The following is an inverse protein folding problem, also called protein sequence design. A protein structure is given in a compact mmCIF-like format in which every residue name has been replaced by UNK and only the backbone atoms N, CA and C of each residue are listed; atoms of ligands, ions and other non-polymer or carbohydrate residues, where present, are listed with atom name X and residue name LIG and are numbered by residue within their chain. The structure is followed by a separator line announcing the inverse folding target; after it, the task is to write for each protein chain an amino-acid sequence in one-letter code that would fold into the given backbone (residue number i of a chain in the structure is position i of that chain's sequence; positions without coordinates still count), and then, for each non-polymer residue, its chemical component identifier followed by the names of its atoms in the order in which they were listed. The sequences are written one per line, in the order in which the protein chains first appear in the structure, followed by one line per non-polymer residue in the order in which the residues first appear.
data_IF_366856744242
#
_entry.id   IF_366856744242
#
_cell.length_a   1.000
_cell.length_b   1.000
_cell.length_c   1.000
_cell.angle_alpha   90.00
_cell.angle_beta   90.00
_cell.angle_gamma   90.00
#
_symmetry.space_group_name_H-M   'P 1'
#
loop_
_entity.id
_entity.type
_entity.pdbx_description
1 polymer ?
#
# COMPACT_ATOMS: atom_id res chain seq x y z
N UNK A 1 1.69 2.71 6.14
CA UNK A 1 0.52 3.57 6.22
C UNK A 1 -0.60 3.04 4.87
N UNK A 2 -1.30 1.49 5.59
CA UNK A 2 -2.52 0.39 5.14
C UNK A 2 -2.94 1.29 4.88
N UNK A 3 -3.77 2.59 4.62
CA UNK A 3 -5.12 3.01 4.17
C UNK A 3 -4.46 3.90 2.77
N UNK A 4 -2.66 4.15 2.76
CA UNK A 4 -2.87 4.97 1.57
C UNK A 4 -2.50 3.79 0.39
N UNK A 5 -2.13 2.55 0.92
CA UNK A 5 -1.75 1.57 0.19
C UNK A 5 -3.03 0.96 -0.56
N UNK A 6 -4.34 1.26 0.47
CA UNK A 6 -5.71 0.47 -0.22
C UNK A 6 -6.08 1.63 -1.35
N UNK A 7 -6.22 3.26 -0.60
CA UNK A 7 -6.15 3.92 -1.68
C UNK A 7 -5.77 4.00 -2.81
N UNK A 8 -4.29 4.12 -3.07
CA UNK A 8 -3.33 4.27 -4.41
C UNK A 8 -3.93 2.47 -5.36
N UNK A 9 -4.31 1.33 -4.26
CA UNK A 9 -4.79 0.64 -5.43
C UNK A 9 -5.89 0.41 -6.01
N UNK A 10 -7.26 1.23 -5.11
CA UNK A 10 -8.59 1.62 -5.70
C UNK A 10 -8.16 3.02 -6.97
N UNK A 11 -7.45 3.55 -6.86
CA UNK A 11 -7.13 4.76 -7.64
C UNK A 11 -6.17 3.46 -9.26
N UNK A 12 -5.57 2.93 -8.83
CA UNK A 12 -4.86 1.97 -10.12
C UNK A 12 -5.58 1.50 -10.85
N UNK A 13 -6.65 0.85 -10.40
CA UNK A 13 -8.08 -0.13 -11.05
C UNK A 13 -8.25 0.92 -12.35
N UNK A 14 -9.13 2.11 -11.71
CA UNK A 14 -9.39 3.54 -12.46
C UNK A 14 -8.23 3.65 -13.71
N UNK A 15 -6.96 3.59 -13.11
CA UNK A 15 -5.80 3.89 -14.22
C UNK A 15 -5.37 2.83 -14.83
N UNK A 16 -5.69 1.90 -14.79
CA UNK A 16 -5.90 0.64 -15.29
C UNK A 16 -7.07 0.69 -16.81
N UNK A 17 -8.22 1.24 -16.17
CA UNK A 17 -9.09 1.68 -17.32
C UNK A 17 -8.71 2.62 -18.34
N UNK A 18 -8.44 3.89 -17.63
CA UNK A 18 -7.53 4.55 -18.80
C UNK A 18 -6.41 4.26 -19.54
N UNK A 19 -5.34 3.25 -18.92
CA UNK A 19 -3.93 3.34 -20.39
C UNK A 19 -4.95 1.63 -21.13
N UNK A 20 -6.00 0.62 -20.84
CA UNK A 20 -6.72 0.20 -21.44
C UNK A 20 -8.36 0.26 -21.64
N UNK A 21 -8.98 1.05 -22.46
CA UNK A 21 -10.45 0.77 -22.90
C UNK A 21 -10.97 -0.99 -23.34
N UNK A 22 -10.07 -1.83 -23.87
CA UNK A 22 -10.74 -3.09 -24.02
C UNK A 22 -11.22 -3.87 -22.36
N UNK A 23 -12.36 -4.96 -22.79
CA UNK A 23 -12.82 -4.94 -21.87
C UNK A 23 -11.77 -6.29 -20.46
N UNK A 24 -11.30 -6.62 -20.89
CA UNK A 24 -10.49 -7.60 -20.27
C UNK A 24 -8.92 -6.96 -19.96
N UNK A 25 -8.11 -6.43 -20.34
CA UNK A 25 -7.17 -5.92 -20.04
C UNK A 25 -7.02 -4.72 -19.00
N UNK A 26 -8.01 -3.87 -19.17
CA UNK A 26 -8.03 -3.05 -17.87
C UNK A 26 -7.74 -3.69 -16.88
N UNK A 27 -8.24 -4.53 -16.09
CA UNK A 27 -8.20 -5.48 -14.62
C UNK A 27 -6.47 -5.48 -14.55
N UNK A 28 -5.89 -6.16 -15.68
CA UNK A 28 -4.61 -6.70 -15.49
C UNK A 28 -3.47 -5.60 -15.41
N UNK A 29 -3.77 -4.32 -16.05
CA UNK A 29 -2.98 -3.04 -16.09
C UNK A 29 -3.34 -2.30 -14.94
N UNK A 30 -4.64 -2.24 -13.89
CA UNK A 30 -4.99 -2.06 -13.15
C UNK A 30 -4.44 -2.90 -11.28
N UNK A 31 -4.13 -4.11 -11.50
CA UNK A 31 -3.55 -4.55 -10.54
C UNK A 31 -2.03 -4.83 -11.02
N UNK A 32 -1.58 -4.53 -12.10
CA UNK A 32 -0.28 -4.11 -12.19
C UNK A 32 0.52 -2.78 -11.75
N UNK A 33 -0.76 -1.69 -12.08
CA UNK A 33 -0.05 -0.63 -11.27
C UNK A 33 -0.16 -0.38 -9.92
N UNK A 34 -1.76 -1.05 -9.09
CA UNK A 34 -1.08 -0.96 -7.70
C UNK A 34 -0.43 -2.33 -7.55
N UNK A 35 0.10 -2.99 -7.46
CA UNK A 35 1.44 -3.51 -7.29
C UNK A 35 2.53 -2.78 -7.52
N UNK A 36 2.70 -1.96 -8.36
CA UNK A 36 3.94 -1.24 -8.48
C UNK A 36 3.85 0.06 -7.41
N UNK A 37 2.31 0.39 -7.79
CA UNK A 37 2.26 1.66 -6.42
C UNK A 37 2.73 1.42 -4.85
N UNK A 38 2.93 0.22 -4.76
CA UNK A 38 3.22 -0.28 -3.17
C UNK A 38 4.50 0.91 -2.74
N UNK A 39 5.38 -0.08 -4.26
CA UNK A 39 7.05 0.07 -3.95
C UNK A 39 7.39 2.01 -3.83
N UNK A 40 6.37 2.81 -4.55
CA UNK A 40 5.99 4.19 -4.89
C UNK A 40 5.93 4.50 -3.30
N UNK A 41 5.06 4.14 -2.82
CA UNK A 41 4.12 4.98 -1.56
C UNK A 41 5.25 4.57 -0.74
N UNK A 42 5.80 3.83 -0.53
CA UNK A 42 7.03 3.33 0.60
C UNK A 42 8.26 3.84 0.58
N UNK A 43 8.61 4.30 -0.47
CA UNK A 43 9.18 5.12 -1.08
C UNK A 43 9.34 6.68 -0.80
N UNK A 44 7.98 7.21 -0.76
CA UNK A 44 8.08 8.33 -0.31
C UNK A 44 6.82 8.39 0.88
N UNK A 45 7.14 7.48 1.74
CA UNK A 45 7.12 7.62 3.12
C UNK A 45 8.01 7.86 3.90
N UNK A 46 9.39 8.43 2.89
CA UNK A 46 10.52 8.97 3.78
C UNK A 46 10.28 10.44 3.99
N UNK A 47 8.86 10.48 3.88
CA UNK A 47 8.25 12.17 3.50
C UNK A 47 7.17 12.46 4.72
N UNK A 48 7.14 11.59 5.81
CA UNK A 48 6.07 11.05 6.54
C UNK A 48 7.07 10.65 7.83
N UNK A 49 5.58 10.45 8.75
CA UNK A 49 5.83 10.07 10.30
C UNK A 49 6.42 8.25 10.17
N UNK A 50 5.68 7.63 9.38
CA UNK A 50 5.80 6.40 9.41
C UNK A 50 6.01 5.19 10.47
N UNK A 51 6.35 5.75 11.11
CA UNK A 51 6.46 4.72 12.66
C UNK A 51 5.66 4.39 13.68
N UNK A 52 4.41 3.69 13.06
CA UNK A 52 3.34 3.88 14.06
C UNK A 52 3.43 1.96 14.39
N UNK A 53 3.07 2.28 15.96
CA UNK A 53 3.53 0.67 16.18
C UNK A 53 2.52 0.76 17.63
N UNK A 54 1.45 -0.49 17.55
CA UNK A 54 0.92 -0.51 18.60
C UNK A 54 1.68 -0.95 19.84
N UNK A 55 2.95 -0.88 20.02
CA UNK A 55 3.70 -0.58 21.12
C UNK A 55 5.01 0.20 21.16
N UNK A 56 4.64 1.01 20.57
CA UNK A 56 5.79 2.72 20.53
C UNK A 56 5.23 3.36 21.71
N UNK A 57 5.82 4.74 21.32
CA UNK A 57 5.07 6.31 22.23
C UNK A 57 3.59 6.52 22.42
N UNK A 58 3.04 7.02 23.23
CA UNK A 58 1.34 7.25 23.34
C UNK A 58 0.79 7.38 21.77
N UNK A 59 2.42 8.47 21.29
CA UNK A 59 1.55 8.88 19.97
C UNK A 59 1.69 7.99 18.71
N UNK A 60 2.57 7.48 18.66
CA UNK A 60 2.68 5.97 17.78
C UNK A 60 1.92 5.18 17.92
N UNK A 61 1.11 4.78 19.33
CA UNK A 61 -0.22 3.93 19.26
C UNK A 61 -1.12 4.84 18.68
N UNK A 62 -1.41 5.81 19.44
CA UNK A 62 -2.33 6.62 18.63
C UNK A 62 -2.61 6.45 16.96
N UNK A 63 -1.14 6.70 15.98
CA UNK A 63 -1.60 6.63 14.93
C UNK A 63 -1.53 5.63 14.08
N UNK A 64 -0.93 4.25 15.10
CA UNK A 64 -1.57 3.25 14.93
C UNK A 64 -3.07 2.71 14.83
N UNK A 65 -3.38 3.22 15.65
CA UNK A 65 -4.95 2.57 15.56
C UNK A 65 -5.67 3.75 14.99
N UNK A 66 -5.36 5.06 14.67
CA UNK A 66 -5.76 5.66 13.84
C UNK A 66 -6.08 4.92 12.45
N UNK A 67 -4.80 5.08 12.20
CA UNK A 67 -5.03 3.98 9.93
C UNK A 67 -5.14 3.18 10.36
N UNK A 68 -5.26 2.29 11.33
CA UNK A 68 -5.74 0.93 11.14
C UNK A 68 -7.39 1.15 11.52
N UNK A 69 -8.14 2.29 11.70
CA UNK A 69 -9.40 2.38 11.54
C UNK A 69 -9.97 2.94 10.55
N UNK A 70 -8.95 3.64 9.85
CA UNK A 70 -8.72 4.18 8.51
C UNK A 70 -9.09 3.05 7.03
N UNK A 71 -7.93 1.79 7.08
CA UNK A 71 -7.62 1.32 6.76
C UNK A 71 -8.87 0.04 6.39
N UNK A 72 -9.50 0.05 7.80
CA UNK A 72 -10.76 -0.73 7.83
C UNK A 72 -12.21 0.05 6.94
N UNK A 73 -12.09 1.07 7.00
CA UNK A 73 -12.88 2.02 6.85
C UNK A 73 -12.59 2.08 5.30
N UNK A 74 -11.73 2.39 4.65
CA UNK A 74 -11.38 2.25 3.17
C UNK A 74 -11.92 0.68 2.66
N UNK A 75 -11.54 0.08 2.77
CA UNK A 75 -11.43 -1.25 2.85
C UNK A 75 -12.70 -1.64 2.36
N UNK A 76 -13.54 -1.16 3.79
CA UNK A 76 -15.33 -1.48 4.12
C UNK A 76 -16.02 -0.76 2.65
N UNK A 77 -15.50 0.65 2.92
CA UNK A 77 -16.18 1.20 1.68
C UNK A 77 -16.17 1.08 0.32
N UNK A 78 -14.47 0.26 0.03
CA UNK A 78 -14.22 0.43 -1.55
C UNK A 78 -15.34 -0.98 -1.93
N UNK A 79 -14.52 -2.34 -0.95
CA UNK A 79 -15.76 -3.83 -1.29
C UNK A 79 -17.75 -3.65 -1.21
N UNK A 80 -17.69 -2.43 -0.39
CA UNK A 80 -19.44 -2.39 -0.25
C UNK A 80 -19.60 -1.35 -1.78
N UNK A 81 -19.28 -1.04 -2.67
CA UNK A 81 -19.25 -0.17 -3.54
C UNK A 81 -18.84 -1.16 -5.23
N UNK A 82 -17.94 -1.37 -5.01
CA UNK A 82 -17.23 -1.81 -6.29
C UNK A 82 -15.99 -3.29 -5.50
N UNK A 83 -16.60 -5.39 -5.69
CA UNK A 83 -16.11 -6.03 -5.08
C UNK A 83 -14.26 -6.46 -6.11
N UNK A 84 -14.38 -5.61 -7.11
CA UNK A 84 -13.30 -5.20 -7.72
C UNK A 84 -11.87 -4.13 -7.30
N UNK A 85 -12.45 -3.52 -6.41
CA UNK A 85 -11.70 -2.63 -5.94
C UNK A 85 -10.45 -4.00 -4.78
N UNK A 86 -11.12 -4.77 -4.50
CA UNK A 86 -10.38 -5.93 -4.04
C UNK A 86 -9.34 -6.42 -4.20
N UNK A 87 -9.05 -6.52 -5.62
CA UNK A 87 -8.02 -6.60 -6.13
C UNK A 87 -7.05 -5.96 -6.67
N UNK A 88 -7.35 -4.83 -6.47
CA UNK A 88 -6.17 -3.38 -6.23
C UNK A 88 -5.93 -3.32 -5.20
N UNK A 89 -6.56 -3.75 -4.19
CA UNK A 89 -6.09 -3.29 -3.19
C UNK A 89 -5.03 -4.60 -2.11
N UNK A 90 -5.56 -5.61 -2.93
CA UNK A 90 -4.82 -7.12 -3.07
C UNK A 90 -3.47 -6.84 -2.52
N UNK A 91 -3.48 -6.37 -4.32
CA UNK A 91 -2.48 -6.20 -5.15
C UNK A 91 -0.92 -4.99 -4.44
N UNK A 92 -1.78 -3.82 -3.97
CA UNK A 92 -1.61 -3.06 -3.37
C UNK A 92 -0.66 -3.29 -2.27
N UNK A 93 -1.29 -4.12 -1.27
CA UNK A 93 -0.82 -4.64 -0.16
C UNK A 93 0.01 -5.90 -0.18
N UNK A 94 0.09 -6.78 -1.38
CA UNK A 94 0.80 -7.91 -1.50
C UNK A 94 2.30 -7.83 -1.17
N UNK A 95 3.39 -6.82 -1.17
CA UNK A 95 4.39 -6.95 -0.35
C UNK A 95 4.46 -7.07 0.81
N UNK A 96 3.73 -6.27 1.73
CA UNK A 96 3.37 -6.39 3.04
C UNK A 96 2.83 -7.62 3.57
N UNK A 97 1.49 -8.16 2.79
CA UNK A 97 1.36 -9.69 3.11
C UNK A 97 2.16 -11.00 2.74
N UNK A 98 3.43 -10.61 2.37
CA UNK A 98 4.56 -11.46 1.09
C UNK A 98 5.62 -11.44 2.61
N UNK A 99 6.01 -10.16 2.55
CA UNK A 99 7.37 -10.28 3.74
C UNK A 99 6.93 -10.00 5.08
N UNK A 100 5.87 -9.44 5.64
CA UNK A 100 5.66 -9.27 6.95
C UNK A 100 4.90 -10.83 7.49
N UNK A 101 3.61 -11.18 6.73
CA UNK A 101 3.29 -12.62 6.98
C UNK A 101 3.46 -13.43 6.96
N UNK A 102 4.11 -13.73 5.27
CA UNK A 102 4.04 -15.22 4.73
C UNK A 102 5.73 -15.25 4.94
N UNK A 103 6.81 -14.86 4.81
CA UNK A 103 8.20 -14.71 4.78
C UNK A 103 8.43 -14.93 6.45
N UNK A 104 7.86 -13.94 6.77
CA UNK A 104 8.16 -13.95 8.32
C UNK A 104 7.52 -15.10 9.20
N UNK A 105 6.22 -15.32 8.88
CA UNK A 105 6.03 -16.21 9.42
C UNK A 105 6.36 -17.54 9.47
N UNK A 106 6.60 -18.10 7.98
CA UNK A 106 7.84 -19.47 7.40
C UNK A 106 8.68 -19.32 8.66
N UNK A 107 9.71 -17.85 8.47
CA UNK A 107 11.12 -18.31 8.90
C UNK A 107 10.81 -18.23 10.67
N UNK A 108 9.70 -17.90 11.08
CA UNK A 108 9.51 -18.09 12.78
C UNK A 108 9.19 -19.43 12.98
N UNK A 109 7.92 -20.30 12.10
CA UNK A 109 8.20 -21.33 12.24
C UNK A 109 9.06 -22.43 12.12
N UNK A 110 10.38 -21.96 11.10
CA UNK A 110 11.89 -22.84 11.36
C UNK A 110 12.53 -23.24 12.03
N UNK A 111 12.34 -21.32 13.08
CA UNK A 111 13.47 -21.26 13.42
C UNK A 111 13.25 -21.15 14.87
N UNK A 112 12.51 -21.38 15.75
CA UNK A 112 11.35 -21.71 16.73
C UNK A 112 12.15 -20.15 17.47
N UNK A 113 11.36 -18.86 17.04
CA UNK A 113 11.10 -18.15 17.63
C UNK A 113 12.60 -17.23 18.31
N UNK A 114 13.57 -17.13 18.40
CA UNK A 114 14.56 -16.07 18.38
C UNK A 114 14.04 -14.87 17.85
N UNK A 115 14.42 -14.04 18.50
CA UNK A 115 14.17 -12.22 18.15
C UNK A 115 15.01 -11.55 17.22
N UNK A 116 13.55 -11.49 15.85
CA UNK A 116 13.89 -11.29 14.48
C UNK A 116 13.75 -12.56 13.39
N UNK A 117 12.91 -13.17 13.62
CA UNK A 117 12.47 -14.43 12.83
C UNK A 117 12.53 -14.52 11.15
N UNK A 118 13.52 -13.66 10.51
CA UNK A 118 13.83 -14.16 9.27
C UNK A 118 15.13 -14.33 8.70
N UNK A 119 15.02 -15.36 8.34
CA UNK A 119 16.30 -15.65 7.75
C UNK A 119 16.78 -15.09 7.14
N UNK A 120 18.49 -14.62 7.09
CA UNK A 120 18.79 -13.78 6.22
C UNK A 120 18.84 -13.97 4.93
N UNK A 121 18.51 -15.27 4.00
CA UNK A 121 18.58 -15.44 2.96
C UNK A 121 17.48 -15.18 2.62
N UNK A 122 16.42 -15.23 3.21
CA UNK A 122 14.75 -15.12 2.91
C UNK A 122 14.66 -13.51 2.67
N UNK A 123 15.50 -12.85 3.54
CA UNK A 123 15.22 -11.17 3.55
C UNK A 123 16.62 -10.91 1.87
N UNK A 124 17.16 -11.34 1.91
CA UNK A 124 18.03 -10.88 1.27
C UNK A 124 17.96 -11.28 -0.13
N UNK A 125 17.09 -12.47 -0.51
CA UNK A 125 16.74 -12.99 -1.77
C UNK A 125 15.28 -13.07 -2.12
N UNK A 126 14.58 -12.87 -0.92
CA UNK A 126 13.02 -13.18 -1.68
C UNK A 126 11.92 -11.76 -1.13
N UNK A 127 12.70 -11.03 -0.12
CA UNK A 127 12.14 -9.63 0.16
C UNK A 127 11.19 -8.59 -0.94
N UNK A 128 10.51 -8.35 -1.13
CA UNK A 128 10.13 -7.81 -2.39
C UNK A 128 10.03 -5.89 -2.51
N UNK A 129 10.28 -5.59 -1.07
CA UNK A 129 11.01 -4.42 -0.76
C UNK A 129 11.93 -3.94 -1.36
N UNK A 130 12.82 -4.76 -2.53
CA UNK A 130 13.49 -4.59 -2.66
C UNK A 130 13.51 -3.29 -4.17
N UNK A 131 12.76 -3.55 -4.18
CA UNK A 131 11.96 -2.48 -5.60
C UNK A 131 11.96 -0.75 -4.50
N UNK A 132 11.76 -0.79 -3.67
CA UNK A 132 11.17 0.38 -2.78
C UNK A 132 12.89 0.81 -2.25
N UNK A 133 14.20 0.23 -2.16
CA UNK A 133 15.21 0.47 -1.81
C UNK A 133 16.02 0.82 -3.19
N UNK A 134 15.86 -0.18 -4.58
CA UNK A 134 16.17 0.52 -5.20
C UNK A 134 15.57 2.06 -5.61
N UNK A 135 14.50 2.47 -5.63
CA UNK A 135 14.28 3.90 -5.66
C UNK A 135 14.34 4.63 -4.43
N UNK A 136 14.87 4.39 -3.44
CA UNK A 136 15.23 5.39 -2.22
C UNK A 136 16.67 5.28 -2.53
N UNK A 137 17.46 4.77 -3.27
CA UNK A 137 19.02 4.75 -3.44
C UNK A 137 19.40 5.48 -4.79
N UNK A 138 18.40 5.39 -5.49
CA UNK A 138 18.17 6.13 -7.16
C UNK A 138 17.55 7.40 -7.27
N UNK A 139 16.30 7.30 -7.07
CA UNK A 139 15.25 8.52 -7.27
C UNK A 139 15.69 9.31 -6.03
N UNK A 140 15.76 9.08 -4.71
CA UNK A 140 15.70 9.76 -3.30
C UNK A 140 17.20 10.09 -2.93
N UNK A 141 18.11 9.28 -3.85
CA UNK A 141 19.61 9.14 -3.42
C UNK A 141 19.51 10.86 -2.75
N UNK A 142 20.49 10.88 -1.70
CA UNK A 142 20.77 12.19 -0.41
C UNK A 142 19.48 12.90 0.00
N UNK A 143 18.05 12.45 0.06
CA UNK A 143 17.36 13.33 -0.05
C UNK A 143 17.09 12.59 1.67
N UNK A 144 17.09 13.62 2.92
CA UNK A 144 16.77 13.46 4.01
C UNK A 144 15.44 12.97 4.41
N UNK A 145 15.50 11.76 5.56
CA UNK A 145 14.90 10.99 5.75
C UNK A 145 13.97 11.00 7.23
N UNK A 146 12.48 11.62 7.12
CA UNK A 146 11.95 12.03 8.36
C UNK A 146 11.14 11.08 8.96
N UNK A 147 11.67 9.44 8.79
CA UNK A 147 11.15 8.54 9.58
C UNK A 147 10.76 8.92 11.12
N UNK A 148 9.92 8.52 11.84
CA UNK A 148 9.25 8.50 13.27
C UNK A 148 9.82 10.25 13.77
N UNK A 149 9.55 11.13 13.02
CA UNK A 149 9.21 12.55 13.27
C UNK A 149 7.91 12.90 13.13
N UNK A 150 7.02 13.30 14.53
CA UNK A 150 5.90 12.81 14.93
C UNK A 150 5.16 14.43 13.89
N UNK A 151 6.15 15.71 13.63
CA UNK A 151 5.86 16.56 13.15
C UNK A 151 5.50 16.56 11.34
N UNK A 152 6.15 15.41 11.00
CA UNK A 152 5.43 14.86 9.85
C UNK A 152 4.12 14.21 9.52
N UNK A 153 3.60 13.73 10.80
CA UNK A 153 1.79 13.22 10.77
C UNK A 153 1.11 13.95 9.76
N UNK A 154 1.34 15.08 9.66
CA UNK A 154 0.24 16.18 9.46
C UNK A 154 0.70 16.38 7.55
N UNK A 155 1.99 15.75 7.25
CA UNK A 155 2.28 15.41 5.62
C UNK A 155 1.47 14.08 5.07
N UNK A 156 1.83 13.18 6.18
CA UNK A 156 1.05 12.01 6.31
C UNK A 156 -0.79 11.78 5.67
N UNK A 157 -1.33 12.67 6.34
CA UNK A 157 -2.70 13.09 6.72
C UNK A 157 -3.07 14.40 4.63
N UNK A 158 -1.94 14.44 4.69
CA UNK A 158 -2.23 15.30 3.13
C UNK A 158 -2.04 14.60 2.35
N UNK A 159 -1.01 13.65 2.20
CA UNK A 159 -1.02 12.60 1.25
C UNK A 159 -2.13 11.74 1.11
N UNK A 160 -3.03 11.09 2.45
CA UNK A 160 -4.15 10.72 2.14
C UNK A 160 -5.18 11.24 1.76
N UNK A 161 -5.23 12.68 2.26
CA UNK A 161 -6.53 13.17 1.97
C UNK A 161 -6.27 13.48 0.40
N UNK A 162 -4.99 13.70 -0.12
CA UNK A 162 -4.85 13.81 -1.66
C UNK A 162 -5.50 12.62 -2.22
N UNK A 163 -4.73 11.21 -2.03
CA UNK A 163 -5.41 9.83 -2.23
C UNK A 163 -6.77 10.08 -2.46
N UNK A 164 -7.46 9.99 -1.12
CA UNK A 164 -9.05 10.24 -1.23
C UNK A 164 -9.30 11.04 -2.40
N UNK A 165 -9.09 12.52 -2.56
CA UNK A 165 -9.47 13.16 -3.45
C UNK A 165 -9.52 12.66 -5.04
N UNK A 166 -8.22 11.69 -5.08
CA UNK A 166 -7.48 11.40 -6.24
C UNK A 166 -8.76 9.88 -6.98
N UNK A 167 -8.94 9.30 -6.00
CA UNK A 167 -9.97 8.51 -6.20
C UNK A 167 -11.79 8.50 -6.31
N UNK A 168 -12.21 9.70 -5.86
CA UNK A 168 -13.11 10.27 -5.95
C UNK A 168 -13.43 10.75 -7.17
N UNK A 169 -12.42 11.63 -7.55
CA UNK A 169 -12.39 12.15 -8.82
C UNK A 169 -11.75 10.82 -9.70
N UNK A 170 -11.50 10.03 -10.09
CA UNK A 170 -11.12 9.10 -10.67
C UNK A 170 -12.68 8.12 -11.20
N UNK A 171 -12.94 7.89 -9.52
CA UNK A 171 -14.79 7.24 -10.03
C UNK A 171 -15.21 7.97 -10.40
N UNK A 172 -15.29 9.68 -10.59
CA UNK A 172 -16.16 10.50 -11.12
C UNK A 172 -15.84 10.02 -12.90
N UNK A 173 -14.72 10.25 -13.25
CA UNK A 173 -14.37 10.40 -14.79
C UNK A 173 -14.06 9.22 -15.58
N UNK A 174 -13.95 8.25 -14.99
CA UNK A 174 -13.66 7.25 -15.35
C UNK A 174 -14.26 5.71 -14.78
N UNK A 175 -15.32 5.45 -14.47
CA UNK A 175 -15.96 4.42 -13.92
C UNK A 175 -15.78 3.26 -14.43
N UNK A 176 -15.49 2.44 -13.40
CA UNK A 176 -15.24 0.86 -13.96
C UNK A 176 -16.44 0.15 -14.73
N UNK A 177 -16.26 -0.61 -15.49
CA UNK A 177 -17.63 -1.36 -16.56
C UNK A 177 -18.42 -1.72 -15.46
N UNK A 178 -19.91 -1.41 -16.06
CA UNK A 178 -20.55 -2.34 -15.40
C UNK A 178 -20.67 -3.91 -15.69
N UNK A 179 -20.89 -4.68 -14.88
CA UNK A 179 -21.09 -5.88 -14.50
C UNK A 179 -21.85 -6.66 -15.96
N UNK A 180 -22.88 -6.41 -15.97
CA UNK A 180 -24.03 -6.08 -17.39
C UNK A 180 -23.66 -6.06 -18.81
N UNK A 181 -22.20 -5.56 -19.20
CA UNK A 181 -21.60 -5.13 -20.45
C UNK A 181 -20.54 -6.19 -20.48
N UNK A 182 -20.57 -7.22 -19.41
CA UNK A 182 -19.60 -8.46 -19.80
C UNK A 182 -20.31 -9.83 -20.28
N UNK A 183 -21.42 -9.73 -21.17
CA UNK A 183 -22.70 -10.60 -21.55
C UNK A 183 -22.52 -10.57 -22.97
#
# INVERSE_FOLDING_TARGET
MIPAHALAGIACMHLGRLASRDKESWLWFGIAFAFLSHAVIDALAIFTYHDASPSGSTFSQFVFWFWLAGAVSVIYWALHNDRRYGYGILAALSYDLWDHWFLRGISCASDGFPDGCMSVYAYEHLHLHHLEWFLLDTVFAGVERHYGDESYFIVELFCVALLCASVWWLRNHTPLPQEDEEE
#
